data_IF_967968684616
#
_entry.id   IF_967968684616
#
_cell.length_a   1.000
_cell.length_b   1.000
_cell.length_c   1.000
_cell.angle_alpha   90.00
_cell.angle_beta   90.00
_cell.angle_gamma   90.00
#
_symmetry.space_group_name_H-M   'P 1'
#
loop_
_entity.id
_entity.type
_entity.pdbx_description
1 polymer ?
#
# COMPACT_ATOMS: atom_id res chain seq x y z
N UNK A 1 -50.84 12.12 -48.23
CA UNK A 1 -49.55 13.07 -48.08
C UNK A 1 -49.58 12.82 -46.97
N UNK A 2 -48.89 12.24 -45.94
CA UNK A 2 -48.45 12.02 -44.23
C UNK A 2 -46.90 11.98 -44.47
N UNK A 3 -46.22 12.60 -44.03
CA UNK A 3 -45.02 13.04 -43.26
C UNK A 3 -44.55 12.68 -42.14
N UNK A 4 -43.99 11.38 -41.78
CA UNK A 4 -44.03 10.87 -40.31
C UNK A 4 -42.04 11.66 -40.59
N UNK A 5 -42.43 11.73 -39.31
CA UNK A 5 -41.22 12.53 -39.26
C UNK A 5 -39.98 11.83 -37.75
N UNK A 6 -38.84 11.28 -38.15
CA UNK A 6 -38.80 9.98 -37.15
C UNK A 6 -38.25 11.09 -35.76
N UNK A 7 -38.36 10.57 -34.54
CA UNK A 7 -38.28 11.16 -33.22
C UNK A 7 -36.97 10.05 -32.73
N UNK A 8 -35.67 11.87 -33.00
CA UNK A 8 -34.73 11.50 -32.24
C UNK A 8 -34.50 11.59 -30.52
N UNK A 9 -34.16 10.08 -29.90
CA UNK A 9 -34.19 10.22 -28.87
C UNK A 9 -32.59 10.37 -28.83
N UNK A 10 -32.20 11.19 -28.28
CA UNK A 10 -30.58 12.15 -27.56
C UNK A 10 -30.77 11.53 -26.56
N UNK A 11 -30.15 10.11 -25.91
CA UNK A 11 -29.64 9.71 -24.59
C UNK A 11 -28.29 10.30 -24.42
N UNK A 12 -28.31 11.80 -23.97
CA UNK A 12 -26.36 11.73 -23.39
C UNK A 12 -26.71 11.32 -22.37
N UNK A 13 -25.76 9.96 -22.60
CA UNK A 13 -24.93 9.56 -21.52
C UNK A 13 -24.35 10.16 -20.64
N UNK A 14 -24.46 10.67 -19.09
CA UNK A 14 -23.77 11.49 -18.55
C UNK A 14 -22.90 10.94 -18.01
N UNK A 15 -21.29 10.49 -18.52
CA UNK A 15 -20.07 9.92 -17.94
C UNK A 15 -20.33 10.46 -16.68
N UNK A 16 -20.26 10.33 -15.35
CA UNK A 16 -19.61 11.12 -14.60
C UNK A 16 -18.09 11.98 -14.73
N UNK A 17 -17.73 12.48 -14.06
CA UNK A 17 -16.51 13.36 -14.24
C UNK A 17 -15.09 11.99 -13.41
N UNK A 18 -14.52 11.68 -13.98
CA UNK A 18 -14.01 10.17 -13.31
C UNK A 18 -12.17 11.09 -12.69
N UNK A 19 -12.47 12.60 -12.58
CA UNK A 19 -11.26 13.04 -11.69
C UNK A 19 -12.11 13.28 -10.08
N UNK A 20 -13.04 13.65 -10.25
CA UNK A 20 -13.60 14.00 -8.69
C UNK A 20 -13.40 12.58 -7.45
N UNK A 21 -14.07 11.57 -8.05
CA UNK A 21 -14.10 10.78 -6.91
C UNK A 21 -12.88 10.10 -6.78
N UNK A 22 -11.59 9.80 -7.87
CA UNK A 22 -10.01 8.77 -7.53
C UNK A 22 -9.57 10.76 -6.71
N UNK A 23 -9.80 11.93 -6.83
CA UNK A 23 -9.55 13.01 -5.83
C UNK A 23 -9.93 13.03 -4.41
N UNK A 24 -11.14 12.12 -4.18
CA UNK A 24 -11.97 12.62 -2.80
C UNK A 24 -10.87 10.60 -2.06
N UNK A 25 -11.10 9.83 -3.05
CA UNK A 25 -10.36 8.75 -2.33
C UNK A 25 -9.35 9.01 -1.80
N UNK A 26 -8.17 9.44 -2.46
CA UNK A 26 -6.94 9.80 -2.10
C UNK A 26 -7.18 10.77 -0.56
N UNK A 27 -7.65 12.14 -0.60
CA UNK A 27 -8.13 13.01 0.44
C UNK A 27 -8.54 11.93 1.77
N UNK A 28 -9.93 10.97 1.32
CA UNK A 28 -10.36 10.12 2.56
C UNK A 28 -9.06 9.37 3.28
N UNK A 29 -7.91 9.01 2.82
CA UNK A 29 -6.85 8.75 3.23
C UNK A 29 -6.03 9.40 3.78
N UNK A 30 -5.56 10.65 3.02
CA UNK A 30 -4.30 11.48 3.79
C UNK A 30 -4.82 12.21 5.09
N UNK A 31 -6.38 12.44 4.97
CA UNK A 31 -7.53 13.38 6.51
C UNK A 31 -7.45 12.27 7.43
N UNK A 32 -7.74 10.81 7.05
CA UNK A 32 -7.87 9.67 8.40
C UNK A 32 -6.26 9.50 9.00
N UNK A 33 -4.95 9.60 7.90
CA UNK A 33 -3.60 9.83 8.14
C UNK A 33 -3.34 10.81 9.22
N UNK A 34 -3.90 12.39 8.79
CA UNK A 34 -3.74 13.23 9.91
C UNK A 34 -4.61 13.60 11.04
N UNK A 35 -5.85 12.75 11.07
CA UNK A 35 -6.44 12.73 11.92
C UNK A 35 -5.93 11.84 13.17
N UNK A 36 -5.28 10.84 12.73
CA UNK A 36 -4.59 9.80 13.31
C UNK A 36 -3.24 10.19 14.14
N UNK A 37 -2.94 11.06 13.55
CA UNK A 37 -1.43 11.83 14.48
C UNK A 37 -2.23 13.03 14.97
N UNK A 38 -3.21 13.43 15.04
CA UNK A 38 -3.75 14.78 15.98
C UNK A 38 -4.13 14.10 17.20
N UNK A 39 -4.84 12.78 16.95
CA UNK A 39 -5.23 12.09 17.94
C UNK A 39 -4.35 11.15 18.93
N UNK A 40 -3.11 10.94 17.88
CA UNK A 40 -2.02 10.24 18.74
C UNK A 40 -2.51 8.41 18.47
N UNK A 41 -3.77 8.20 17.77
CA UNK A 41 -3.58 7.17 17.70
C UNK A 41 -4.73 6.71 16.59
N UNK A 42 -4.58 5.67 15.70
CA UNK A 42 -5.21 5.15 14.56
C UNK A 42 -6.51 4.34 15.03
N UNK A 43 -6.46 3.83 16.27
CA UNK A 43 -8.07 3.38 16.33
C UNK A 43 -9.23 4.39 17.20
N UNK A 44 -8.59 5.57 17.32
CA UNK A 44 -9.17 6.46 18.04
C UNK A 44 -9.67 7.64 16.31
N UNK A 45 -9.44 7.03 15.56
CA UNK A 45 -10.01 7.71 14.20
C UNK A 45 -11.52 7.28 13.61
N UNK A 46 -12.35 8.35 13.54
CA UNK A 46 -13.53 7.49 13.61
C UNK A 46 -14.31 8.26 12.06
N UNK A 47 -14.81 7.49 11.02
CA UNK A 47 -14.66 7.39 9.51
C UNK A 47 -16.00 9.02 9.44
N UNK A 48 -16.70 8.95 10.45
CA UNK A 48 -17.47 10.55 10.51
C UNK A 48 -16.62 11.78 10.29
N UNK A 49 -15.43 11.86 11.64
CA UNK A 49 -14.49 12.81 11.81
C UNK A 49 -14.28 12.97 10.26
N UNK A 50 -13.74 11.98 9.82
CA UNK A 50 -13.26 12.56 8.34
C UNK A 50 -13.78 12.97 7.40
N UNK A 51 -15.32 12.65 7.54
CA UNK A 51 -16.53 13.37 6.51
C UNK A 51 -16.48 14.55 7.21
N UNK A 52 -16.55 15.06 8.49
CA UNK A 52 -16.85 15.97 8.58
C UNK A 52 -15.39 17.30 8.57
N UNK A 53 -14.52 16.60 8.61
CA UNK A 53 -13.12 17.48 8.06
C UNK A 53 -13.26 17.99 6.83
N UNK A 54 -13.94 16.90 5.80
CA UNK A 54 -13.86 17.09 4.56
C UNK A 54 -15.32 17.19 3.54
N UNK A 55 -15.87 18.08 5.09
CA UNK A 55 -17.45 18.63 4.80
C UNK A 55 -18.23 17.67 3.39
N UNK A 56 -18.04 16.65 3.61
CA UNK A 56 -18.84 15.41 3.12
C UNK A 56 -19.56 14.60 3.46
N UNK A 57 -21.07 14.05 3.10
CA UNK A 57 -21.84 13.55 3.96
C UNK A 57 -21.02 12.13 4.47
N UNK A 58 -21.08 11.52 5.34
CA UNK A 58 -20.59 10.02 5.55
C UNK A 58 -20.91 8.96 4.40
N UNK A 59 -21.96 8.96 4.20
CA UNK A 59 -22.70 8.28 3.19
C UNK A 59 -21.69 8.14 2.00
N UNK A 60 -20.96 9.02 1.46
CA UNK A 60 -20.07 9.75 0.13
C UNK A 60 -18.54 8.69 0.86
N UNK A 61 -18.37 8.81 1.82
CA UNK A 61 -17.62 7.80 2.39
C UNK A 61 -17.19 6.36 1.86
N UNK A 62 -18.74 5.96 2.77
CA UNK A 62 -19.36 4.51 2.30
C UNK A 62 -18.20 4.25 0.69
N UNK A 63 -19.50 5.04 0.13
CA UNK A 63 -19.14 4.71 -1.22
C UNK A 63 -17.71 4.05 -1.74
N UNK A 64 -16.50 4.99 -1.22
CA UNK A 64 -15.54 5.13 -1.02
C UNK A 64 -14.34 3.61 -0.31
N UNK A 65 -15.33 3.45 0.98
CA UNK A 65 -14.57 2.78 1.72
C UNK A 65 -15.24 2.33 2.86
N UNK A 66 -15.45 0.96 2.61
CA UNK A 66 -16.20 -0.11 3.63
C UNK A 66 -16.26 0.05 5.60
N UNK A 67 -14.51 0.18 5.51
CA UNK A 67 -14.04 0.75 6.96
C UNK A 67 -13.18 1.34 7.20
N UNK A 68 -12.28 1.69 8.32
CA UNK A 68 -11.05 2.38 8.58
C UNK A 68 -9.79 1.17 7.77
N UNK A 69 -10.11 0.01 8.47
CA UNK A 69 -8.75 -1.56 7.73
C UNK A 69 -9.00 -1.08 6.01
N UNK A 70 -9.76 -0.65 5.41
CA UNK A 70 -9.86 -0.69 3.35
C UNK A 70 -9.40 0.91 3.26
N UNK A 71 -9.21 1.81 4.31
CA UNK A 71 -8.51 2.93 4.14
C UNK A 71 -7.18 3.04 4.52
N UNK A 72 -6.75 1.90 5.68
CA UNK A 72 -4.94 1.93 6.02
C UNK A 72 -4.89 0.63 4.78
N UNK A 73 -5.81 -0.37 4.22
CA UNK A 73 -4.69 -0.74 3.09
C UNK A 73 -4.86 -0.12 1.58
N UNK A 74 -5.67 0.94 1.15
CA UNK A 74 -5.12 2.07 0.54
C UNK A 74 -4.21 2.52 0.80
N UNK A 75 -3.69 2.83 1.93
CA UNK A 75 -2.53 3.86 2.93
C UNK A 75 -0.89 2.50 2.10
N UNK A 76 -1.22 1.05 2.58
CA UNK A 76 -0.23 0.49 2.14
C UNK A 76 0.21 0.11 0.96
N UNK A 77 -1.07 0.38 0.16
CA UNK A 77 -1.18 0.27 -1.31
C UNK A 77 0.00 1.48 -2.07
N UNK A 78 -0.51 2.49 -1.36
CA UNK A 78 0.63 3.33 -2.17
C UNK A 78 2.15 2.92 -2.03
N UNK A 79 2.77 2.41 -0.85
CA UNK A 79 4.14 1.84 -0.58
C UNK A 79 4.15 0.89 -1.86
N UNK A 80 3.10 0.24 -1.94
CA UNK A 80 3.29 -1.11 -3.06
C UNK A 80 3.25 -0.40 -4.50
N UNK A 81 2.28 0.63 -4.92
CA UNK A 81 2.80 1.37 -5.99
C UNK A 81 3.99 1.68 -6.21
N UNK A 82 4.74 2.18 -5.28
CA UNK A 82 5.90 3.19 -4.98
C UNK A 82 6.98 1.87 -5.24
N UNK A 83 6.67 0.56 -4.76
CA UNK A 83 7.23 -0.38 -4.82
C UNK A 83 8.00 -0.77 -6.24
N UNK A 84 6.72 -0.96 -6.78
CA UNK A 84 6.27 -1.13 -8.53
C UNK A 84 6.23 -0.52 -9.76
N UNK A 85 6.84 1.37 -9.06
CA UNK A 85 6.52 2.76 -9.76
C UNK A 85 8.05 2.36 -10.69
N UNK A 86 8.05 3.43 -11.25
CA UNK A 86 9.41 4.07 -12.30
C UNK A 86 10.80 3.48 -11.20
N UNK A 87 11.71 2.89 -12.30
CA UNK A 87 13.02 2.84 -11.48
C UNK A 87 14.17 3.08 -12.71
N UNK A 88 15.41 3.23 -12.14
CA UNK A 88 16.49 3.68 -12.66
C UNK A 88 16.19 3.21 -14.16
N UNK A 89 17.29 3.62 -15.55
CA UNK A 89 17.46 3.21 -16.79
C UNK A 89 18.48 2.25 -16.32
N UNK A 90 19.09 2.25 -15.74
CA UNK A 90 20.55 0.95 -15.47
C UNK A 90 19.99 0.17 -14.23
N UNK A 91 18.40 -0.17 -13.84
CA UNK A 91 18.16 -1.05 -13.09
C UNK A 91 18.28 -2.59 -12.98
N UNK A 92 18.22 -3.13 -14.69
CA UNK A 92 18.19 -4.19 -14.51
C UNK A 92 19.77 -4.33 -15.15
N UNK A 93 20.40 -3.56 -15.30
CA UNK A 93 22.48 -3.80 -15.01
C UNK A 93 22.23 -3.75 -12.93
N UNK A 94 21.67 -3.59 -12.35
CA UNK A 94 21.91 -4.38 -10.97
C UNK A 94 21.61 -5.74 -10.79
N UNK A 95 22.66 -6.01 -9.86
CA UNK A 95 22.03 -7.58 -9.06
C UNK A 95 20.83 -7.32 -8.36
N UNK A 96 20.53 -8.83 -8.37
CA UNK A 96 19.08 -9.44 -7.58
C UNK A 96 18.92 -8.75 -6.32
N UNK A 97 20.45 -8.73 -6.03
CA UNK A 97 20.02 -7.98 -4.52
C UNK A 97 19.62 -6.66 -4.21
N UNK A 98 19.95 -5.68 -5.33
CA UNK A 98 20.21 -4.36 -5.65
C UNK A 98 18.77 -3.68 -5.79
N UNK A 99 18.50 -5.11 -6.35
CA UNK A 99 17.28 -4.30 -7.19
C UNK A 99 16.19 -4.55 -6.35
N UNK A 100 16.26 -5.71 -5.73
CA UNK A 100 15.45 -6.41 -4.30
C UNK A 100 15.45 -4.94 -3.17
N UNK A 101 16.36 -3.95 -3.00
CA UNK A 101 16.74 -3.27 -2.22
C UNK A 101 16.19 -1.70 -2.61
N UNK A 102 16.72 -1.35 -4.04
CA UNK A 102 15.55 -0.28 -4.38
C UNK A 102 13.92 -0.35 -4.48
N UNK A 103 13.47 -1.86 -4.75
CA UNK A 103 11.95 -1.75 -4.36
C UNK A 103 11.31 -1.63 -3.08
N UNK A 104 12.22 -2.25 -2.19
CA UNK A 104 12.04 -2.08 -0.66
C UNK A 104 12.36 -0.79 -0.43
N UNK A 105 13.60 -0.21 -0.51
CA UNK A 105 13.23 1.18 -0.02
C UNK A 105 11.95 2.06 -0.68
N UNK A 106 11.70 1.88 -1.73
CA UNK A 106 10.39 2.64 -2.09
C UNK A 106 9.11 2.54 -1.43
N UNK A 107 9.24 1.34 -1.09
CA UNK A 107 8.19 1.18 -0.37
C UNK A 107 8.05 1.64 1.51
N UNK A 108 9.33 1.68 1.79
CA UNK A 108 9.32 1.97 3.18
C UNK A 108 9.32 3.42 3.25
N UNK A 109 10.19 4.16 2.58
CA UNK A 109 10.20 5.49 2.26
C UNK A 109 8.98 6.06 1.99
N UNK A 110 7.80 5.22 1.34
CA UNK A 110 6.35 5.92 0.87
C UNK A 110 5.77 6.25 2.02
N UNK A 111 5.96 4.80 3.04
CA UNK A 111 4.75 4.94 4.17
C UNK A 111 5.86 5.17 5.31
N UNK A 112 7.12 5.73 5.44
CA UNK A 112 7.88 6.72 6.26
C UNK A 112 7.16 8.11 6.81
N UNK A 113 6.71 8.75 5.92
CA UNK A 113 5.69 9.79 5.89
C UNK A 113 5.23 9.70 7.21
N UNK A 114 4.36 9.01 7.27
CA UNK A 114 3.51 8.37 8.61
C UNK A 114 3.73 7.46 9.68
N UNK A 115 5.14 7.47 9.70
CA UNK A 115 5.59 6.05 9.92
C UNK A 115 4.63 5.21 11.07
N UNK A 116 4.73 6.45 12.39
CA UNK A 116 4.55 6.09 13.24
C UNK A 116 2.75 5.22 13.47
N UNK A 117 2.01 5.82 12.61
CA UNK A 117 0.49 6.11 12.38
C UNK A 117 0.43 3.96 11.53
N UNK A 118 1.56 4.29 10.54
CA UNK A 118 1.53 3.03 9.69
C UNK A 118 1.86 2.13 10.96
N UNK A 119 2.93 2.10 11.69
CA UNK A 119 3.28 0.84 12.87
C UNK A 119 1.67 0.53 13.36
N UNK A 120 1.44 1.68 13.93
CA UNK A 120 -0.19 1.14 14.79
C UNK A 120 -1.33 0.60 14.10
N UNK A 121 -1.15 0.73 12.50
CA UNK A 121 -2.16 -0.04 11.68
C UNK A 121 -1.63 -1.45 11.80
N UNK A 122 -0.89 -1.59 11.70
CA UNK A 122 0.30 -2.62 11.36
C UNK A 122 -0.21 -3.63 12.86
N UNK A 123 0.10 -2.79 14.20
CA UNK A 123 -0.15 -3.53 14.92
C UNK A 123 -1.48 -4.13 15.72
N UNK A 124 -2.20 -3.34 15.03
CA UNK A 124 -3.44 -3.54 15.17
C UNK A 124 -3.60 -5.03 14.73
N UNK A 125 -3.44 -5.12 13.19
CA UNK A 125 -3.87 -5.99 12.53
C UNK A 125 -2.90 -7.61 12.75
N UNK A 126 -1.58 -7.25 13.56
CA UNK A 126 -1.02 -8.88 14.24
C UNK A 126 -1.65 -9.06 15.58
N UNK A 127 -2.91 -8.29 16.27
CA UNK A 127 -3.21 -8.56 17.41
C UNK A 127 -3.91 -9.97 17.40
N UNK A 128 -3.56 -10.90 18.22
CA UNK A 128 -3.90 -12.17 18.21
C UNK A 128 -5.63 -12.49 18.86
N UNK A 129 -6.08 -11.78 19.27
CA UNK A 129 -7.53 -11.69 19.85
C UNK A 129 -8.62 -11.48 18.68
N UNK A 130 -8.21 -11.42 17.47
CA UNK A 130 -9.07 -11.48 15.60
C UNK A 130 -8.68 -12.37 15.05
N UNK A 131 -8.97 -13.74 15.09
CA UNK A 131 -7.98 -15.08 14.26
C UNK A 131 -8.81 -13.99 12.97
N UNK A 132 -9.95 -13.88 13.00
CA UNK A 132 -10.59 -13.92 11.11
C UNK A 132 -9.99 -12.32 10.40
N UNK A 133 -8.57 -11.62 10.89
CA UNK A 133 -8.20 -10.78 10.36
C UNK A 133 -6.70 -11.52 10.21
N UNK A 134 -6.27 -12.56 10.49
CA UNK A 134 -5.09 -13.17 10.22
C UNK A 134 -4.94 -13.72 8.19
N UNK A 135 -6.23 -14.50 8.00
CA UNK A 135 -6.31 -14.52 6.81
C UNK A 135 -5.82 -13.48 5.65
N UNK A 136 -6.99 -12.31 5.65
CA UNK A 136 -6.44 -11.31 5.28
C UNK A 136 -4.71 -10.60 5.42
N UNK A 137 -4.50 -11.10 6.15
CA UNK A 137 -2.94 -10.12 6.45
C UNK A 137 -2.01 -11.39 5.53
N UNK A 138 -2.40 -12.52 6.25
CA UNK A 138 -1.09 -13.48 4.94
C UNK A 138 -1.57 -13.30 4.08
N UNK A 139 -2.60 -13.53 3.11
CA UNK A 139 -2.88 -13.23 1.64
C UNK A 139 -1.94 -11.95 1.26
N UNK A 140 -2.35 -10.16 1.81
CA UNK A 140 -2.07 -9.15 1.80
C UNK A 140 -0.06 -9.26 1.29
N UNK A 141 0.53 -10.44 2.79
CA UNK A 141 1.73 -10.21 2.73
C UNK A 141 2.33 -11.15 1.51
N UNK A 142 1.80 -12.68 1.24
CA UNK A 142 2.14 -13.30 -0.09
C UNK A 142 1.79 -11.99 -1.38
N UNK A 143 1.12 -11.38 -1.77
CA UNK A 143 0.60 -10.54 -2.75
C UNK A 143 1.83 -9.66 -2.37
N UNK A 144 2.04 -8.81 -1.33
CA UNK A 144 3.38 -7.88 -1.43
C UNK A 144 4.57 -8.72 -1.90
N UNK A 145 4.81 -9.96 -1.18
CA UNK A 145 6.00 -10.69 -1.80
C UNK A 145 5.87 -11.23 -3.50
N UNK A 146 5.17 -11.60 -3.94
CA UNK A 146 5.09 -11.83 -5.17
C UNK A 146 5.18 -10.02 -6.09
N UNK A 147 4.48 -9.51 -5.43
CA UNK A 147 4.41 -7.95 -6.40
C UNK A 147 6.27 -7.25 -6.30
N UNK A 148 7.18 -7.29 -5.43
CA UNK A 148 8.08 -7.51 -4.74
C UNK A 148 9.15 -8.21 -5.57
N UNK A 149 8.88 -9.30 -6.39
CA UNK A 149 9.94 -10.55 -7.35
C UNK A 149 9.59 -9.94 -8.65
N UNK A 150 8.44 -9.60 -9.07
CA UNK A 150 8.29 -8.98 -10.33
C UNK A 150 8.37 -7.13 -10.42
N UNK A 151 8.44 -6.82 -9.37
CA UNK A 151 9.09 -5.14 -9.04
C UNK A 151 11.01 -5.03 -9.58
N UNK A 152 11.56 -6.52 -9.01
CA UNK A 152 12.70 -6.70 -9.03
C UNK A 152 13.05 -7.57 -10.09
N UNK A 153 11.92 -8.40 -10.80
CA UNK A 153 12.22 -8.66 -11.98
C UNK A 153 13.30 -9.83 -11.78
N UNK A 154 12.86 -10.92 -10.91
CA UNK A 154 13.88 -12.31 -10.32
C UNK A 154 13.48 -13.57 -11.20
N UNK A 155 14.09 -14.16 -11.62
CA UNK A 155 14.26 -14.87 -12.99
C UNK A 155 13.83 -16.26 -12.55
N UNK A 156 13.08 -16.27 -11.15
CA UNK A 156 12.72 -17.89 -10.33
C UNK A 156 10.95 -17.98 -11.10
N UNK A 157 10.51 -18.75 -12.13
CA UNK A 157 9.53 -19.74 -12.71
C UNK A 157 8.43 -20.03 -11.47
N UNK A 158 7.38 -19.39 -11.61
CA UNK A 158 6.54 -19.69 -10.48
C UNK A 158 6.20 -20.97 -10.56
N UNK A 159 5.96 -21.70 -8.96
CA UNK A 159 5.38 -22.60 -8.81
C UNK A 159 7.19 -24.03 -9.12
N UNK A 160 8.17 -23.33 -9.06
CA UNK A 160 9.58 -24.20 -9.05
C UNK A 160 9.72 -23.96 -7.44
N UNK A 161 10.57 -24.79 -7.58
CA UNK A 161 11.11 -24.95 -5.90
C UNK A 161 12.07 -23.77 -5.56
N UNK A 162 12.59 -22.82 -6.68
CA UNK A 162 13.95 -22.08 -6.47
C UNK A 162 12.46 -20.78 -6.10
N UNK A 163 11.81 -20.63 -6.69
CA UNK A 163 10.95 -19.39 -6.53
C UNK A 163 10.22 -19.93 -4.78
N UNK A 164 9.40 -21.11 -4.25
CA UNK A 164 9.12 -21.28 -3.32
C UNK A 164 9.86 -20.63 -2.23
N UNK A 165 11.36 -20.85 -2.51
CA UNK A 165 12.53 -20.64 -1.58
C UNK A 165 12.91 -19.11 -1.16
N UNK A 166 12.55 -18.76 -2.95
CA UNK A 166 12.64 -17.11 -2.67
C UNK A 166 11.83 -16.61 -1.82
N UNK A 167 10.49 -17.19 -2.29
CA UNK A 167 9.34 -16.29 -1.93
C UNK A 167 9.17 -16.46 0.14
N UNK A 168 9.88 -17.57 0.29
CA UNK A 168 10.03 -18.12 2.11
C UNK A 168 11.47 -16.89 2.58
N UNK A 169 12.50 -16.68 1.86
CA UNK A 169 13.40 -15.94 2.11
C UNK A 169 13.04 -14.25 2.03
N UNK A 170 12.48 -13.82 1.20
CA UNK A 170 11.90 -12.78 0.69
C UNK A 170 11.02 -12.34 1.85
N UNK A 171 9.94 -12.89 2.03
CA UNK A 171 8.82 -13.26 3.55
C UNK A 171 9.66 -12.75 4.89
N UNK A 172 10.94 -13.57 4.85
CA UNK A 172 11.62 -13.57 6.58
C UNK A 172 11.89 -12.21 6.33
N UNK A 173 13.08 -11.98 5.25
CA UNK A 173 13.93 -10.44 5.07
C UNK A 173 12.78 -9.26 5.40
N UNK A 174 11.31 -9.31 4.66
CA UNK A 174 10.72 -8.27 4.45
C UNK A 174 10.24 -8.05 6.03
N UNK A 175 9.26 -9.08 6.89
CA UNK A 175 8.64 -9.34 8.11
C UNK A 175 10.16 -8.70 9.12
N UNK A 176 11.09 -9.02 9.10
CA UNK A 176 12.45 -8.79 9.59
C UNK A 176 12.85 -6.90 9.58
N UNK A 177 12.89 -6.73 8.56
CA UNK A 177 12.98 -5.45 8.14
C UNK A 177 11.55 -4.54 8.89
N UNK A 178 11.11 -4.99 8.41
CA UNK A 178 9.23 -4.06 8.50
C UNK A 178 9.62 -3.80 10.40
N UNK A 179 9.89 -4.92 11.19
CA UNK A 179 9.55 -5.07 12.61
C UNK A 179 10.62 -3.75 13.08
N UNK A 180 11.76 -3.51 12.41
CA UNK A 180 13.66 -3.15 12.56
C UNK A 180 12.57 -1.47 12.35
N UNK A 181 11.81 -1.00 11.29
CA UNK A 181 11.63 -0.19 10.52
C UNK A 181 10.36 0.43 11.36
N UNK A 182 9.24 -0.50 12.10
CA UNK A 182 8.80 -0.01 12.72
C UNK A 182 8.95 0.91 14.04
N UNK A 183 10.16 0.61 14.46
CA UNK A 183 10.61 1.07 15.73
C UNK A 183 12.12 2.20 15.27
N UNK A 184 12.23 2.29 14.31
CA UNK A 184 13.32 3.02 13.27
C UNK A 184 13.37 4.49 13.53
N UNK A 185 13.81 5.13 14.64
CA UNK A 185 13.89 6.70 14.85
C UNK A 185 14.79 7.24 13.83
N UNK A 186 15.41 6.94 13.39
CA UNK A 186 16.76 7.26 12.58
C UNK A 186 16.11 8.76 11.23
N UNK A 187 16.91 9.75 11.37
CA UNK A 187 16.95 10.64 10.39
C UNK A 187 17.01 9.60 8.68
N UNK A 188 15.93 9.74 7.83
CA UNK A 188 16.20 8.75 6.72
C UNK A 188 15.68 7.55 6.95
N UNK A 189 15.24 7.05 7.95
CA UNK A 189 15.59 5.29 8.66
C UNK A 189 16.57 4.74 8.03
N UNK A 190 17.68 5.25 8.41
CA UNK A 190 19.71 4.93 7.84
C UNK A 190 19.65 3.60 8.85
N UNK A 191 19.05 3.27 10.13
CA UNK A 191 19.32 2.22 10.94
C UNK A 191 18.55 0.93 9.85
N UNK A 192 17.32 0.79 9.15
CA UNK A 192 16.70 0.09 8.75
C UNK A 192 17.05 0.01 7.43
N UNK A 193 17.81 0.91 6.31
CA UNK A 193 18.41 0.83 5.07
C UNK A 193 19.97 0.40 5.10
N UNK A 194 21.07 0.75 6.57
CA UNK A 194 21.84 -0.08 6.59
C UNK A 194 21.45 -1.98 6.83
N UNK A 195 20.03 -2.09 7.50
CA UNK A 195 19.54 -3.71 7.97
C UNK A 195 19.64 -4.27 6.97
N UNK A 196 18.62 -3.60 5.99
CA UNK A 196 18.48 -4.72 4.60
C UNK A 196 19.67 -4.58 3.76
N UNK A 197 20.37 -3.50 3.61
CA UNK A 197 21.47 -3.77 2.68
C UNK A 197 22.51 -5.07 3.52
N UNK A 198 22.48 -5.41 4.58
CA UNK A 198 23.74 -6.07 5.46
C UNK A 198 22.51 -7.71 5.03
N UNK A 199 21.36 -7.58 4.84
CA UNK A 199 21.17 -9.00 4.94
C UNK A 199 20.81 -9.45 3.61
N UNK A 200 20.98 -8.13 2.50
CA UNK A 200 20.89 -8.97 1.21
C UNK A 200 21.77 -8.82 0.33
N UNK A 201 23.14 -8.19 1.14
CA UNK A 201 24.71 -8.26 0.26
C UNK A 201 24.79 -9.79 0.50
N UNK A 202 25.36 -10.80 -0.47
CA UNK A 202 25.78 -12.03 -0.08
C UNK A 202 27.09 -12.03 0.77
N UNK A 203 27.22 -12.65 1.68
CA UNK A 203 28.61 -12.89 2.79
C UNK A 203 29.41 -13.47 1.14
N UNK A 204 30.51 -12.43 0.58
CA UNK A 204 31.51 -12.71 -0.13
C UNK A 204 32.62 -13.51 0.71
#
# INVERSE_FOLDING_TARGET
MQHDKPRQNGLAAHAPPSGGASDLRERIVDTSLMLAEEKGSWSAVRLHDVADRLSVPTAEILDHYRDLDAVADAWFLRGLKAMVGPKPAEFLDYAEWRRIEICLVAWFDTLAEHRQVSAQMLRGKLHLSHPHHWAPMVFNLSRTIQWLREAAQLPAVYGTRRASREEVGLTALFLSVLLLWMRDETVGQERTKRFLRRELTPLT
#
